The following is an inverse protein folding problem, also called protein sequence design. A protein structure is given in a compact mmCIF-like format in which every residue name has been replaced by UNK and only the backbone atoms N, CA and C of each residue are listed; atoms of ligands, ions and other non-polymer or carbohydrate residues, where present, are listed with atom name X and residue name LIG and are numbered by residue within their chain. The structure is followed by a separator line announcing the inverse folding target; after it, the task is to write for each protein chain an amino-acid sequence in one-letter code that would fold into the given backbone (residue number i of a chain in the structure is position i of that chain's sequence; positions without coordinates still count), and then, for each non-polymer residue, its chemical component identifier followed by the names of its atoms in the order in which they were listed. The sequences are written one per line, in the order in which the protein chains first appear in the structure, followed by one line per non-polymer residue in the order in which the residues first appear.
data_IF_296991255924
#
_entry.id   IF_296991255924
#
_cell.length_a   1.000
_cell.length_b   1.000
_cell.length_c   1.000
_cell.angle_alpha   90.00
_cell.angle_beta   90.00
_cell.angle_gamma   90.00
#
_symmetry.space_group_name_H-M   'P 1'
#
loop_
_entity.id
_entity.type
_entity.pdbx_description
1 polymer ?
#
# COMPACT_ATOMS: atom_id res chain seq x y z
N UNK A 1 -12.53 -22.57 -40.76
CA UNK A 1 -13.37 -21.48 -40.11
C UNK A 1 -12.90 -20.66 -40.58
N UNK A 2 -14.01 -19.92 -40.92
CA UNK A 2 -13.82 -18.50 -41.74
C UNK A 2 -13.28 -17.02 -40.93
N UNK A 3 -12.42 -17.08 -41.26
CA UNK A 3 -11.63 -15.94 -40.64
C UNK A 3 -12.74 -14.23 -40.72
N UNK A 4 -13.02 -14.26 -41.87
CA UNK A 4 -14.73 -13.18 -42.27
C UNK A 4 -15.40 -12.49 -41.12
N UNK A 5 -15.81 -14.26 -40.99
CA UNK A 5 -16.99 -14.29 -39.71
C UNK A 5 -16.65 -13.94 -37.77
N UNK A 6 -15.16 -14.46 -37.75
CA UNK A 6 -14.36 -13.64 -36.34
C UNK A 6 -14.73 -12.19 -36.17
N UNK A 7 -13.84 -11.38 -37.77
CA UNK A 7 -14.20 -10.04 -37.66
C UNK A 7 -15.45 -9.41 -37.45
N UNK A 8 -16.75 -9.70 -37.73
CA UNK A 8 -17.78 -9.15 -38.30
C UNK A 8 -18.78 -9.98 -36.80
N UNK A 9 -17.82 -10.53 -35.92
CA UNK A 9 -18.45 -10.79 -34.33
C UNK A 9 -17.67 -10.05 -33.77
N UNK A 10 -16.73 -9.61 -33.83
CA UNK A 10 -15.79 -8.10 -33.01
C UNK A 10 -16.46 -7.02 -33.48
N UNK A 11 -16.87 -6.50 -34.60
CA UNK A 11 -17.56 -5.28 -34.77
C UNK A 11 -19.20 -5.04 -34.19
N UNK A 12 -20.01 -6.23 -33.82
CA UNK A 12 -20.67 -6.40 -33.76
C UNK A 12 -21.38 -5.92 -32.66
N UNK A 13 -19.97 -6.82 -31.68
CA UNK A 13 -19.68 -6.36 -30.07
C UNK A 13 -19.30 -5.00 -29.83
N UNK A 14 -18.76 -4.39 -30.59
CA UNK A 14 -17.93 -3.29 -30.41
C UNK A 14 -19.26 -2.13 -30.45
N UNK A 15 -20.21 -2.35 -31.65
CA UNK A 15 -20.96 -1.29 -31.71
C UNK A 15 -22.06 -1.74 -30.77
N UNK A 16 -22.46 -2.62 -29.99
CA UNK A 16 -23.11 -3.13 -29.23
C UNK A 16 -22.79 -2.68 -27.60
N UNK A 17 -21.33 -2.62 -27.43
CA UNK A 17 -20.84 -2.35 -25.93
C UNK A 17 -21.02 -0.39 -26.07
N UNK A 18 -20.75 0.59 -27.40
CA UNK A 18 -20.62 1.40 -27.87
C UNK A 18 -21.91 2.13 -27.21
N UNK A 19 -23.48 1.68 -27.61
CA UNK A 19 -24.33 1.55 -27.45
C UNK A 19 -24.87 1.71 -26.22
N UNK A 20 -24.46 1.01 -25.65
CA UNK A 20 -24.78 0.46 -23.96
C UNK A 20 -23.64 1.59 -23.25
N UNK A 21 -22.56 1.68 -23.63
CA UNK A 21 -21.89 3.10 -22.77
C UNK A 21 -22.82 4.45 -23.26
N UNK A 22 -23.68 4.66 -24.50
CA UNK A 22 -24.32 5.91 -24.32
C UNK A 22 -25.38 6.03 -23.74
N UNK A 23 -26.29 4.80 -23.58
CA UNK A 23 -27.51 4.56 -22.69
C UNK A 23 -27.23 4.92 -21.66
N UNK A 24 -26.04 4.52 -20.91
CA UNK A 24 -25.80 4.22 -19.06
C UNK A 24 -25.22 5.81 -19.38
N UNK A 25 -24.74 6.63 -20.43
CA UNK A 25 -23.98 7.92 -19.74
C UNK A 25 -25.12 9.07 -20.07
N UNK A 26 -26.47 8.97 -20.74
CA UNK A 26 -27.30 9.85 -21.25
C UNK A 26 -28.40 9.56 -19.49
N UNK A 27 -28.42 8.01 -19.32
CA UNK A 27 -29.32 7.96 -17.78
C UNK A 27 -28.85 8.79 -16.81
N UNK A 28 -27.40 8.29 -16.79
CA UNK A 28 -26.45 9.04 -15.57
C UNK A 28 -26.64 10.83 -15.33
N UNK A 29 -26.43 11.12 -16.53
CA UNK A 29 -26.64 12.63 -16.69
C UNK A 29 -28.11 13.20 -16.43
N UNK A 30 -29.34 12.75 -16.64
CA UNK A 30 -30.53 12.80 -15.88
C UNK A 30 -30.81 12.80 -14.90
N UNK A 31 -30.23 11.99 -13.94
CA UNK A 31 -30.46 11.40 -12.52
C UNK A 31 -29.32 12.39 -12.07
N UNK A 32 -28.39 12.98 -12.35
CA UNK A 32 -27.28 14.04 -11.86
C UNK A 32 -28.41 15.65 -11.61
N UNK A 33 -28.91 15.69 -13.57
CA UNK A 33 -30.05 16.58 -13.47
C UNK A 33 -30.83 16.99 -12.39
N UNK A 34 -31.66 16.16 -12.19
CA UNK A 34 -32.56 16.23 -11.04
C UNK A 34 -32.23 16.21 -9.55
N UNK A 35 -31.17 15.54 -9.21
CA UNK A 35 -30.65 15.74 -7.92
C UNK A 35 -30.11 17.14 -7.40
N UNK A 36 -29.66 17.47 -8.48
CA UNK A 36 -29.18 19.32 -8.50
C UNK A 36 -30.09 20.59 -7.71
N UNK A 37 -31.40 20.04 -8.14
CA UNK A 37 -32.89 20.98 -8.29
C UNK A 37 -33.14 20.96 -6.86
N UNK A 38 -32.81 20.21 -5.32
CA UNK A 38 -33.58 19.55 -4.69
C UNK A 38 -32.78 20.24 -3.68
N UNK A 39 -31.41 20.18 -3.21
CA UNK A 39 -30.33 20.42 -2.23
C UNK A 39 -29.36 21.78 -2.60
N UNK A 40 -30.40 22.45 -1.70
CA UNK A 40 -29.30 23.54 -1.50
C UNK A 40 -27.83 23.91 -1.04
N UNK A 41 -27.17 23.48 -1.83
CA UNK A 41 -26.01 23.34 -2.41
C UNK A 41 -25.57 24.78 -1.88
N UNK A 42 -24.83 25.34 -0.82
CA UNK A 42 -24.03 26.31 -0.63
C UNK A 42 -22.88 26.17 -1.54
N UNK A 43 -22.92 27.18 -2.75
CA UNK A 43 -22.54 26.97 -4.29
C UNK A 43 -21.02 27.48 -3.64
N UNK A 44 -20.20 27.17 -3.14
CA UNK A 44 -18.93 27.43 -3.41
C UNK A 44 -18.42 27.95 -4.40
N UNK A 45 -18.52 28.83 -5.05
CA UNK A 45 -18.08 29.80 -6.66
C UNK A 45 -16.94 29.06 -6.79
N UNK A 46 -16.69 28.47 -8.05
CA UNK A 46 -15.08 27.80 -9.08
C UNK A 46 -14.15 29.42 -8.07
N UNK A 47 -12.85 28.84 -7.54
CA UNK A 47 -12.22 30.07 -6.82
C UNK A 47 -11.90 30.52 -8.14
N UNK A 48 -11.23 31.62 -8.22
CA UNK A 48 -11.35 32.84 -9.33
C UNK A 48 -10.06 33.13 -9.65
N UNK A 49 -8.91 32.41 -9.05
CA UNK A 49 -7.86 33.10 -9.15
C UNK A 49 -6.88 31.38 -9.09
N UNK A 50 -6.01 31.14 -9.96
CA UNK A 50 -4.90 30.15 -10.28
C UNK A 50 -4.90 29.43 -11.91
N UNK A 51 -3.67 29.13 -11.77
CA UNK A 51 -3.59 28.71 -13.07
C UNK A 51 -3.75 27.27 -13.49
N UNK A 52 -4.12 26.63 -14.58
CA UNK A 52 -4.89 25.56 -14.88
C UNK A 52 -3.70 24.30 -13.99
N UNK A 53 -2.58 24.72 -14.14
CA UNK A 53 -1.95 23.97 -13.64
C UNK A 53 -1.71 23.66 -11.81
N UNK A 54 -1.89 25.32 -10.96
CA UNK A 54 -2.11 24.99 -9.87
C UNK A 54 -3.13 24.09 -9.27
N UNK A 55 -4.47 24.18 -10.27
CA UNK A 55 -5.83 23.65 -10.04
C UNK A 55 -5.32 22.11 -10.53
N UNK A 56 -4.77 21.41 -11.19
CA UNK A 56 -4.41 20.56 -11.59
C UNK A 56 -3.59 20.11 -10.18
N UNK A 57 -2.41 20.41 -9.87
CA UNK A 57 -2.01 20.04 -8.24
C UNK A 57 -2.72 19.97 -6.74
N UNK A 58 -3.38 21.02 -6.98
CA UNK A 58 -4.39 21.14 -5.65
C UNK A 58 -5.55 19.71 -5.73
N UNK A 59 -5.31 19.48 -6.83
CA UNK A 59 -6.75 18.11 -7.32
C UNK A 59 -5.96 16.52 -6.65
N UNK A 60 -4.56 17.04 -7.64
CA UNK A 60 -3.88 15.93 -7.26
C UNK A 60 -3.59 15.88 -5.61
N UNK A 61 -3.64 16.71 -4.55
CA UNK A 61 -2.92 16.32 -3.25
C UNK A 61 -3.98 16.12 -2.32
N UNK A 62 -5.64 17.03 -2.81
CA UNK A 62 -6.65 16.69 -2.15
C UNK A 62 -7.19 15.59 -2.56
N UNK A 63 -6.83 14.64 -3.65
CA UNK A 63 -7.21 13.55 -4.03
C UNK A 63 -6.42 12.62 -3.08
N UNK A 64 -4.93 12.69 -2.98
CA UNK A 64 -3.94 12.05 -2.30
C UNK A 64 -4.50 11.56 -0.63
N UNK A 65 -4.66 13.09 -0.31
CA UNK A 65 -5.07 13.29 1.44
C UNK A 65 -6.63 12.60 1.84
N UNK A 66 -7.21 12.42 0.79
CA UNK A 66 -8.19 11.54 0.90
C UNK A 66 -8.80 10.40 0.67
N UNK A 67 -7.60 9.93 -0.12
CA UNK A 67 -7.17 8.28 -0.06
C UNK A 67 -5.98 7.93 1.28
N UNK A 68 -5.35 8.56 1.88
CA UNK A 68 -4.62 7.86 2.73
C UNK A 68 -5.34 8.42 3.91
N UNK A 69 -6.15 9.04 4.15
CA UNK A 69 -7.45 9.30 5.48
C UNK A 69 -8.23 7.95 5.08
N UNK A 70 -8.82 7.41 4.07
CA UNK A 70 -9.10 6.30 3.85
C UNK A 70 -8.49 5.15 4.40
N UNK A 71 -7.68 4.60 3.64
CA UNK A 71 -6.55 3.97 4.63
C UNK A 71 -6.31 3.79 5.73
N UNK A 72 -5.89 5.09 6.21
CA UNK A 72 -5.63 4.84 7.75
C UNK A 72 -6.88 4.73 8.65
N UNK A 73 -8.26 5.38 8.61
CA UNK A 73 -9.42 4.51 8.83
C UNK A 73 -9.46 2.99 8.63
N UNK A 74 -8.98 2.30 7.82
CA UNK A 74 -9.14 0.81 7.17
C UNK A 74 -8.17 0.43 8.42
N UNK A 75 -7.10 0.91 8.56
CA UNK A 75 -5.77 0.48 9.47
C UNK A 75 -6.59 0.50 10.88
N UNK A 76 -7.22 1.62 11.36
CA UNK A 76 -8.11 1.54 12.59
C UNK A 76 -8.96 0.99 12.62
N UNK A 77 -9.58 0.76 11.74
CA UNK A 77 -10.82 -0.24 12.01
C UNK A 77 -10.50 -1.82 12.10
N UNK A 78 -9.19 -1.78 11.66
CA UNK A 78 -8.62 -3.39 11.92
C UNK A 78 -8.80 -3.78 12.92
N UNK A 79 -9.26 -4.70 13.61
CA UNK A 79 -8.97 -5.02 14.86
C UNK A 79 -7.42 -5.47 14.98
N UNK A 80 -7.07 -6.09 14.35
CA UNK A 80 -6.28 -6.91 14.16
C UNK A 80 -4.89 -5.52 14.39
N UNK A 81 -5.01 -5.03 13.94
CA UNK A 81 -3.68 -4.07 13.83
C UNK A 81 -3.49 -3.32 15.40
N UNK A 82 -4.71 -2.99 15.80
CA UNK A 82 -4.75 -2.98 17.38
C UNK A 82 -4.69 -3.74 18.34
N UNK A 83 -5.21 -5.19 18.33
CA UNK A 83 -4.60 -6.56 18.77
C UNK A 83 -2.70 -6.47 18.76
N UNK A 84 -2.20 -6.50 17.57
CA UNK A 84 -1.01 -6.10 17.37
C UNK A 84 0.06 -5.07 18.57
N UNK A 85 0.14 -4.59 18.67
CA UNK A 85 0.19 -3.32 20.10
C UNK A 85 -0.05 -3.73 20.98
N UNK A 86 -0.79 -4.94 21.36
CA UNK A 86 -1.01 -5.33 22.67
C UNK A 86 -0.24 -7.18 22.85
N UNK A 87 0.26 -7.07 21.71
CA UNK A 87 0.96 -8.47 21.56
C UNK A 87 1.82 -8.31 22.99
N UNK A 88 2.43 -9.29 23.80
CA UNK A 88 3.45 -9.56 24.90
C UNK A 88 2.90 -8.94 25.77
N UNK A 89 2.05 -7.98 26.06
CA UNK A 89 1.21 -6.98 26.94
C UNK A 89 0.80 -8.15 28.28
N UNK A 90 0.94 -8.08 29.40
CA UNK A 90 0.08 -9.24 30.36
C UNK A 90 -1.18 -8.25 30.51
N UNK A 91 -2.12 -9.30 30.52
CA UNK A 91 -3.35 -9.42 30.68
C UNK A 91 -3.43 -9.65 31.70
N UNK A 92 -4.51 -9.30 32.45
CA UNK A 92 -5.60 -10.13 33.66
C UNK A 92 -6.73 -10.94 33.40
N UNK A 93 -6.79 -12.11 33.53
CA UNK A 93 -7.67 -13.11 33.29
C UNK A 93 -8.06 -13.58 34.34
N UNK A 94 -9.55 -13.62 34.76
CA UNK A 94 -10.05 -14.64 35.61
C UNK A 94 -10.30 -15.51 35.08
N UNK A 95 -10.44 -16.76 36.25
CA UNK A 95 -10.81 -18.07 35.79
C UNK A 95 -12.35 -17.95 36.49
N UNK A 96 -13.65 -18.45 36.32
CA UNK A 96 -14.23 -18.59 37.18
C UNK A 96 -14.50 -19.90 37.69
N UNK A 97 -13.93 -20.52 37.02
CA UNK A 97 -14.30 -22.05 38.07
C UNK A 97 -13.31 -21.93 39.46
N UNK A 98 -11.94 -21.23 39.28
CA UNK A 98 -11.36 -21.70 40.35
C UNK A 98 -11.26 -20.44 41.36
N UNK A 99 -12.30 -18.76 40.53
CA UNK A 99 -12.46 -17.46 41.44
C UNK A 99 -11.28 -17.08 41.81
N UNK A 100 -10.21 -17.67 40.59
CA UNK A 100 -8.71 -16.76 40.25
C UNK A 100 -8.49 -15.63 39.71
N UNK A 101 -7.93 -14.46 40.01
CA UNK A 101 -7.48 -13.92 38.70
C UNK A 101 -5.89 -13.82 38.30
N UNK A 102 -5.21 -14.47 37.39
CA UNK A 102 -4.13 -14.78 36.97
C UNK A 102 -3.62 -13.90 36.19
N UNK A 103 -2.22 -13.92 35.87
CA UNK A 103 -1.96 -12.73 35.02
C UNK A 103 -0.95 -13.86 33.32
N UNK A 104 -1.84 -13.91 32.54
CA UNK A 104 -1.08 -14.35 31.35
C UNK A 104 -0.62 -13.16 30.26
N UNK A 105 0.82 -13.71 29.39
CA UNK A 105 1.14 -12.90 28.76
C UNK A 105 0.36 -13.35 27.13
N UNK A 106 0.07 -11.53 26.51
CA UNK A 106 -0.39 -12.25 25.55
C UNK A 106 0.33 -12.62 24.47
N UNK A 107 -0.03 -14.37 24.10
CA UNK A 107 0.94 -14.94 23.34
C UNK A 107 -0.44 -15.23 22.02
N UNK A 108 -1.05 -14.23 21.58
CA UNK A 108 -2.08 -14.41 20.44
C UNK A 108 -0.77 -14.24 18.90
N UNK A 109 -0.79 -15.22 18.76
CA UNK A 109 0.09 -15.57 17.27
C UNK A 109 -0.14 -14.74 16.25
N UNK A 110 1.03 -13.83 16.19
CA UNK A 110 0.36 -12.70 15.22
C UNK A 110 0.28 -13.56 13.79
N UNK A 111 -0.50 -14.14 13.72
CA UNK A 111 -0.26 -14.95 11.93
C UNK A 111 -1.29 -13.95 10.94
N UNK A 112 -1.58 -12.53 11.04
CA UNK A 112 -2.13 -11.85 9.92
C UNK A 112 -1.64 -11.42 8.89
N UNK A 113 -2.10 -10.67 8.17
CA UNK A 113 -2.10 -10.55 6.89
C UNK A 113 -0.97 -9.18 7.19
N UNK A 114 -0.71 -8.25 7.95
CA UNK A 114 0.30 -7.85 8.58
C UNK A 114 1.82 -8.35 8.60
N UNK A 115 1.86 -9.34 9.65
CA UNK A 115 3.01 -10.41 9.77
C UNK A 115 3.36 -11.24 8.56
N UNK A 116 2.66 -11.29 7.65
CA UNK A 116 2.77 -12.34 6.02
C UNK A 116 3.71 -11.01 5.25
N UNK A 117 2.94 -9.68 5.02
CA UNK A 117 4.01 -8.78 4.51
C UNK A 117 5.08 -8.26 5.28
N UNK A 118 4.83 -8.33 6.52
CA UNK A 118 6.50 -8.01 7.08
C UNK A 118 7.53 -9.42 6.72
N UNK A 119 7.21 -9.77 6.38
CA UNK A 119 8.22 -11.04 6.57
C UNK A 119 8.40 -11.41 5.34
N UNK A 120 7.90 -10.82 4.25
CA UNK A 120 7.72 -10.90 2.97
C UNK A 120 8.71 -9.63 1.97
N UNK A 121 8.39 -8.58 3.06
CA UNK A 121 9.06 -7.24 2.89
C UNK A 121 10.77 -7.87 3.99
N UNK A 122 11.25 -8.64 4.91
CA UNK A 122 12.23 -8.62 5.40
C UNK A 122 12.87 -9.48 4.56
N UNK A 123 11.95 -10.72 4.19
CA UNK A 123 13.16 -12.05 3.21
C UNK A 123 13.53 -10.99 2.10
N UNK A 124 12.52 -10.42 1.45
CA UNK A 124 12.86 -10.34 -0.17
C UNK A 124 14.09 -8.30 -0.06
N UNK A 125 13.80 -7.76 0.56
CA UNK A 125 14.37 -6.17 1.19
C UNK A 125 15.32 -6.45 2.23
N UNK A 126 15.17 -6.26 3.05
CA UNK A 126 15.79 -6.39 4.43
C UNK A 126 16.91 -7.30 4.72
N UNK A 127 17.01 -8.46 4.13
CA UNK A 127 17.81 -9.52 4.25
C UNK A 127 19.42 -8.88 3.06
N UNK A 128 18.52 -9.16 1.89
CA UNK A 128 19.62 -8.54 0.95
C UNK A 128 20.80 -7.53 1.31
N UNK A 129 19.81 -6.65 1.53
CA UNK A 129 20.16 -5.08 1.95
C UNK A 129 21.35 -4.70 3.12
N UNK A 130 21.07 -6.34 3.99
CA UNK A 130 21.70 -6.28 5.28
C UNK A 130 22.85 -7.10 4.70
N UNK A 131 22.85 -8.31 4.26
CA UNK A 131 23.86 -9.09 3.70
C UNK A 131 25.23 -8.10 2.90
N UNK A 132 24.27 -7.35 2.38
CA UNK A 132 25.32 -6.42 0.82
C UNK A 132 25.70 -5.43 2.48
N UNK A 133 25.26 -4.24 3.17
CA UNK A 133 26.00 -4.10 4.30
C UNK A 133 27.31 -4.91 5.06
N UNK A 134 26.84 -5.60 5.24
CA UNK A 134 27.95 -6.32 6.16
C UNK A 134 29.55 -6.57 5.03
N UNK A 135 29.32 -7.18 3.94
CA UNK A 135 30.30 -7.60 2.85
C UNK A 135 30.73 -6.13 2.50
N UNK A 136 30.52 -5.22 2.32
CA UNK A 136 30.67 -4.02 2.16
C UNK A 136 31.78 -3.28 3.42
N UNK A 137 31.05 -3.81 4.39
CA UNK A 137 31.90 -3.71 5.81
C UNK A 137 33.17 -4.41 5.61
N UNK A 138 33.24 -5.46 5.92
CA UNK A 138 34.48 -6.01 5.72
C UNK A 138 35.34 -5.75 4.27
N UNK A 139 34.67 -5.72 3.45
CA UNK A 139 35.64 -4.67 2.79
C UNK A 139 36.21 -3.97 2.84
N UNK A 140 35.52 -2.73 3.48
CA UNK A 140 36.10 -1.48 3.46
C UNK A 140 37.08 -1.93 5.24
N UNK A 141 36.74 -2.66 5.78
CA UNK A 141 37.77 -2.67 7.49
C UNK A 141 39.23 -3.46 6.71
N UNK A 142 39.11 -4.67 5.48
CA UNK A 142 40.47 -5.06 4.44
C UNK A 142 41.09 -4.06 4.30
N UNK A 143 40.59 -2.90 2.99
CA UNK A 143 41.15 -2.03 2.92
C UNK A 143 42.34 -1.15 3.71
N UNK A 144 41.19 -0.99 4.82
CA UNK A 144 41.86 0.22 5.76
C UNK A 144 42.88 -0.25 6.65
N UNK A 145 43.06 -1.75 6.67
CA UNK A 145 44.07 -2.67 7.28
C UNK A 145 45.03 -3.21 6.42
N UNK A 146 44.63 -2.18 4.85
CA UNK A 146 46.20 -2.68 4.06
C UNK A 146 46.07 -4.11 3.90
N UNK A 147 45.40 -4.98 4.25
CA UNK A 147 45.17 -6.22 4.10
C UNK A 147 45.25 -6.75 2.86
N UNK A 148 45.16 -6.49 1.99
CA UNK A 148 45.33 -6.51 0.45
C UNK A 148 46.75 -6.54 0.02
N UNK A 149 47.69 -6.14 0.60
CA UNK A 149 48.98 -5.72 0.31
C UNK A 149 50.06 -6.64 1.30
N UNK A 150 49.87 -6.92 2.10
CA UNK A 150 50.39 -8.11 2.99
C UNK A 150 51.30 -8.84 2.37
N UNK A 151 51.34 -9.32 1.18
CA UNK A 151 52.16 -10.15 0.35
C UNK A 151 53.11 -9.75 -0.62
N UNK A 152 52.54 -8.08 -0.75
CA UNK A 152 53.27 -7.21 -1.71
C UNK A 152 55.29 -6.89 -1.30
N UNK A 153 55.19 -7.28 0.23
CA UNK A 153 56.58 -7.19 0.82
C UNK A 153 57.55 -8.38 0.49
N UNK A 154 57.01 -9.56 0.26
CA UNK A 154 57.48 -10.74 -0.09
C UNK A 154 57.74 -10.99 -1.80
N UNK A 155 57.44 -9.97 -2.45
CA UNK A 155 57.41 -10.24 -3.90
C UNK A 155 58.69 -10.36 -5.09
N UNK A 156 59.81 -9.19 -4.05
CA UNK A 156 61.23 -8.81 -4.66
C UNK A 156 62.13 -9.71 -3.62
N UNK A 157 61.96 -10.63 -3.88
CA UNK A 157 63.05 -11.50 -2.56
C UNK A 157 64.26 -12.97 -2.84
N UNK A 158 63.76 -12.70 -4.42
CA UNK A 158 64.80 -13.21 -5.36
C UNK A 158 65.88 -12.02 -6.01
#
# INVERSE_FOLDING_TARGET
MNRNLLFKIDDLRKNKFNELLKYGNNVINKNVSNNLNERKLIYVGKPTHGSDFYWKCREMISSIKKKTKRCARYLDLNHDFSRAALTGVPKTSFDPKNNIFYIQMDNEEWAGLGSKMMLNISMNILFYLHISFWIYFIYYRLLVNNKLNVFSKWKNKD
#
